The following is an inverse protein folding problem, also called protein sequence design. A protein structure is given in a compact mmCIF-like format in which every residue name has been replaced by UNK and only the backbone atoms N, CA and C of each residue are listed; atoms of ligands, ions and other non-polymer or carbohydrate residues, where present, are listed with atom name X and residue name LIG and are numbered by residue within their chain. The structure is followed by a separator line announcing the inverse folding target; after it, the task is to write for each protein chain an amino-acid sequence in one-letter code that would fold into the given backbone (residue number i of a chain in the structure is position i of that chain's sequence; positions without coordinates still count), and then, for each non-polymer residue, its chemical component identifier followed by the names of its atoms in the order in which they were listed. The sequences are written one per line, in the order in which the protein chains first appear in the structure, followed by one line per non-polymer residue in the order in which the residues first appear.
data_IF_401850310530
#
_entry.id   IF_401850310530
#
_cell.length_a   1.000
_cell.length_b   1.000
_cell.length_c   1.000
_cell.angle_alpha   90.00
_cell.angle_beta   90.00
_cell.angle_gamma   90.00
#
_symmetry.space_group_name_H-M   'P 1'
#
loop_
_entity.id
_entity.type
_entity.pdbx_description
1 polymer ?
#
# COMPACT_ATOMS: atom_id res chain seq x y z
N UNK A 1 5.79 10.40 8.79
CA UNK A 1 5.66 9.78 7.93
C UNK A 1 4.69 8.79 7.45
N UNK A 2 4.23 9.21 6.49
CA UNK A 2 3.17 8.58 6.25
C UNK A 2 2.75 7.95 4.74
N UNK A 3 3.02 6.12 4.35
CA UNK A 3 3.77 5.39 3.62
C UNK A 3 2.50 5.02 2.99
N UNK A 4 2.04 4.59 2.04
CA UNK A 4 0.78 3.64 1.10
C UNK A 4 1.70 2.75 0.34
N UNK A 5 1.87 0.86 0.70
CA UNK A 5 2.34 0.42 -0.31
C UNK A 5 1.18 -0.36 -0.99
N UNK A 6 1.44 -0.25 -2.15
CA UNK A 6 0.92 -0.46 -3.57
C UNK A 6 1.31 -1.76 -4.22
N UNK A 7 0.24 -2.17 -4.71
CA UNK A 7 0.61 -3.49 -6.02
C UNK A 7 -0.72 -4.75 -5.47
N UNK A 8 -0.15 -5.51 -6.32
CA UNK A 8 -1.39 -6.52 -6.81
C UNK A 8 -1.07 -7.78 -5.74
N UNK A 9 -2.55 -8.39 -5.88
CA UNK A 9 -2.56 -9.39 -4.62
C UNK A 9 -0.89 -10.53 -5.25
N UNK A 10 -0.71 -11.06 -3.56
CA UNK A 10 0.48 -11.72 -3.72
C UNK A 10 2.07 -10.54 -3.83
N UNK A 11 1.76 -9.39 -3.67
CA UNK A 11 3.00 -8.73 -3.81
C UNK A 11 3.52 -8.62 -2.44
N UNK A 12 3.14 -8.88 -1.30
CA UNK A 12 3.82 -8.79 -0.04
C UNK A 12 3.54 -7.48 0.56
N UNK A 13 2.65 -6.54 -0.03
CA UNK A 13 2.24 -5.32 1.14
C UNK A 13 2.38 -5.38 2.47
N UNK A 14 1.19 -6.75 3.07
CA UNK A 14 1.10 -7.17 4.65
C UNK A 14 2.25 -7.39 4.96
N UNK A 15 2.91 -8.24 4.72
CA UNK A 15 3.86 -8.43 5.36
C UNK A 15 5.48 -7.56 5.19
N UNK A 16 5.59 -6.49 4.59
CA UNK A 16 6.27 -5.61 4.11
C UNK A 16 5.91 -4.51 5.06
N UNK A 17 4.70 -3.95 4.95
CA UNK A 17 3.90 -3.24 5.85
C UNK A 17 3.87 -3.31 7.13
N UNK A 18 3.91 -4.85 7.67
CA UNK A 18 4.01 -4.96 8.77
C UNK A 18 5.37 -4.57 10.00
N UNK A 19 6.72 -5.10 9.05
CA UNK A 19 7.68 -5.22 9.49
C UNK A 19 8.31 -3.47 9.29
N UNK A 20 7.54 -2.70 7.98
CA UNK A 20 8.07 -1.46 7.79
C UNK A 20 7.55 -0.72 9.23
N UNK A 21 6.69 -0.69 9.42
CA UNK A 21 5.59 -0.22 10.64
C UNK A 21 6.48 -0.60 12.10
N UNK A 22 6.33 -1.70 12.08
CA UNK A 22 7.60 -2.25 13.11
C UNK A 22 8.94 -1.42 13.40
N UNK A 23 9.65 -1.68 12.58
CA UNK A 23 11.25 -1.07 12.37
C UNK A 23 11.11 0.74 12.39
N UNK A 24 9.88 0.91 12.20
CA UNK A 24 9.74 2.58 12.22
C UNK A 24 8.99 3.39 13.24
N UNK A 25 8.38 2.23 14.28
CA UNK A 25 7.14 2.74 15.34
C UNK A 25 6.03 3.55 14.82
N UNK A 26 5.74 3.48 13.15
CA UNK A 26 4.57 3.77 13.27
C UNK A 26 3.47 2.66 12.82
N UNK A 27 2.32 3.39 13.04
CA UNK A 27 0.94 2.77 12.72
C UNK A 27 0.51 1.91 11.84
N UNK A 28 0.19 0.52 12.02
CA UNK A 28 0.49 -0.41 10.47
C UNK A 28 -1.54 -0.46 10.45
N UNK A 29 -1.70 -0.15 9.32
CA UNK A 29 -3.13 -0.19 8.58
C UNK A 29 -3.15 -1.49 7.05
N UNK A 30 -4.38 -2.26 8.06
CA UNK A 30 -4.62 -3.17 6.20
C UNK A 30 -6.17 -2.90 5.57
N UNK A 31 -5.61 -1.75 4.70
CA UNK A 31 -6.87 -1.46 3.66
C UNK A 31 -8.04 -2.83 3.86
N UNK A 32 -8.06 -3.86 3.39
CA UNK A 32 -9.12 -4.92 3.25
C UNK A 32 -9.89 -4.60 4.94
N UNK A 33 -9.38 -4.22 5.96
CA UNK A 33 -10.30 -3.98 7.04
C UNK A 33 -11.27 -2.92 7.57
N UNK A 34 -10.92 -2.00 5.90
CA UNK A 34 -12.20 -0.89 6.30
C UNK A 34 -12.97 -1.03 5.01
N UNK A 35 -13.55 -1.85 4.97
CA UNK A 35 -14.53 -1.86 3.41
C UNK A 35 -15.67 -2.37 4.46
N UNK A 36 -16.60 -0.90 3.90
CA UNK A 36 -18.11 -1.29 4.43
C UNK A 36 -19.04 -2.40 4.32
N UNK A 37 -19.95 -2.64 4.90
CA UNK A 37 -20.55 -4.06 5.21
C UNK A 37 -20.67 -4.47 3.82
N UNK A 38 -22.04 -3.61 3.07
CA UNK A 38 -22.01 -4.02 1.85
C UNK A 38 -21.17 -3.91 1.05
N UNK A 39 -19.81 -3.96 0.96
CA UNK A 39 -18.84 -4.14 0.18
C UNK A 39 -18.06 -5.83 0.24
N UNK A 40 -18.23 -6.13 2.10
CA UNK A 40 -18.11 -7.45 2.50
C UNK A 40 -19.52 -8.42 2.44
N UNK A 41 -20.22 -7.65 2.54
CA UNK A 41 -21.36 -8.81 1.42
C UNK A 41 -21.35 -9.20 0.10
N UNK A 42 -21.29 -8.25 -1.20
CA UNK A 42 -21.03 -8.36 -2.39
C UNK A 42 -20.06 -9.30 -2.85
N UNK A 43 -18.55 -9.07 -1.94
CA UNK A 43 -17.38 -10.09 -2.07
C UNK A 43 -17.79 -11.67 -1.63
N UNK A 44 -18.09 -11.45 -0.49
CA UNK A 44 -18.92 -13.01 0.29
C UNK A 44 -19.38 -13.47 -0.79
N UNK A 45 -20.20 -12.88 -1.73
CA UNK A 45 -21.36 -13.48 -2.31
C UNK A 45 -20.95 -13.74 -3.53
N UNK A 46 -19.64 -13.23 -3.57
CA UNK A 46 -18.90 -14.23 -4.83
C UNK A 46 -19.04 -12.97 -5.94
N UNK A 47 -19.34 -11.41 -5.74
CA UNK A 47 -19.22 -10.57 -6.98
C UNK A 47 -18.16 -9.29 -6.67
N UNK A 48 -17.87 -8.87 -7.91
CA UNK A 48 -16.68 -8.64 -7.79
C UNK A 48 -17.37 -7.03 -7.20
N UNK A 49 -16.28 -5.77 -6.95
CA UNK A 49 -16.27 -4.52 -6.67
C UNK A 49 -16.43 -3.79 -7.79
N UNK A 50 -17.20 -2.75 -8.38
CA UNK A 50 -17.02 -1.50 -9.10
C UNK A 50 -16.46 -0.71 -8.07
N UNK A 51 -16.11 0.45 -9.21
CA UNK A 51 -15.22 1.56 -8.57
C UNK A 51 -16.59 2.41 -7.80
N UNK A 52 -17.77 2.19 -8.29
CA UNK A 52 -18.57 3.29 -7.31
C UNK A 52 -18.89 2.40 -5.75
N UNK A 53 -18.53 1.31 -5.37
CA UNK A 53 -18.23 0.25 -4.46
C UNK A 53 -17.22 0.57 -3.67
N UNK A 54 -16.08 1.18 -4.54
CA UNK A 54 -14.89 1.34 -3.57
C UNK A 54 -14.82 2.81 -3.43
N UNK A 55 -15.60 4.02 -4.14
CA UNK A 55 -15.65 4.95 -3.63
C UNK A 55 -15.63 5.28 -1.66
N UNK A 56 -16.51 4.77 -1.02
CA UNK A 56 -16.74 5.08 0.02
C UNK A 56 -15.42 4.52 1.30
N UNK A 57 -15.02 2.92 0.46
CA UNK A 57 -13.73 2.54 1.20
C UNK A 57 -12.55 3.47 0.92
N UNK A 58 -12.40 3.85 -0.08
CA UNK A 58 -11.66 5.06 -0.78
C UNK A 58 -11.19 6.34 0.33
N UNK A 59 -12.47 6.87 0.39
CA UNK A 59 -12.86 7.96 1.35
C UNK A 59 -12.52 7.67 2.61
N UNK A 60 -13.06 6.60 3.13
CA UNK A 60 -12.41 6.17 5.36
C UNK A 60 -11.04 6.05 4.58
N UNK A 61 -10.51 5.16 3.90
CA UNK A 61 -8.84 5.37 4.37
C UNK A 61 -8.41 6.61 4.12
N UNK A 62 -8.60 7.58 3.44
CA UNK A 62 -8.25 8.92 2.94
C UNK A 62 -8.83 9.14 4.80
N UNK A 63 -9.66 9.63 5.12
CA UNK A 63 -9.92 9.59 6.53
C UNK A 63 -9.06 9.15 7.28
N UNK A 64 -8.76 7.91 7.20
CA UNK A 64 -7.31 7.44 8.23
C UNK A 64 -5.81 8.02 7.91
N UNK A 65 -5.46 8.41 6.54
CA UNK A 65 -4.74 8.93 6.25
C UNK A 65 -4.46 10.84 6.81
N UNK A 66 -5.76 11.44 6.67
CA UNK A 66 -5.55 12.58 7.14
C UNK A 66 -5.22 12.60 8.73
N UNK A 67 -6.16 12.08 9.07
CA UNK A 67 -5.83 11.26 10.66
C UNK A 67 -4.81 11.28 11.56
N UNK A 68 -3.57 10.62 10.75
CA UNK A 68 -2.04 10.60 10.93
C UNK A 68 -1.79 11.78 10.45
N UNK A 69 -2.14 12.17 8.99
CA UNK A 69 -1.48 13.40 8.96
C UNK A 69 -1.30 14.84 10.36
N UNK A 70 -3.24 15.24 10.46
CA UNK A 70 -3.19 16.12 11.52
C UNK A 70 -2.43 15.90 12.84
N UNK A 71 -2.36 14.63 13.22
CA UNK A 71 -2.10 14.45 14.34
C UNK A 71 -0.15 14.47 14.82
N UNK A 72 0.23 14.29 13.35
CA UNK A 72 1.90 14.04 13.25
C UNK A 72 2.19 12.93 13.53
N UNK A 73 1.50 12.03 13.28
CA UNK A 73 2.02 10.46 13.59
C UNK A 73 2.24 9.57 12.12
N UNK A 74 3.03 8.96 12.73
CA UNK A 74 3.59 8.08 11.23
C UNK A 74 2.53 6.84 10.87
N UNK A 75 2.03 6.40 9.67
CA UNK A 75 1.76 5.29 9.52
C UNK A 75 1.94 4.82 8.38
N UNK A 76 1.19 3.08 7.99
CA UNK A 76 1.76 2.75 6.86
C UNK A 76 0.50 1.89 6.42
N UNK A 77 0.03 2.03 5.46
CA UNK A 77 -1.73 1.25 4.59
C UNK A 77 -0.80 0.61 3.56
N UNK A 78 -1.25 -0.72 4.20
CA UNK A 78 -1.49 -1.73 2.82
C UNK A 78 -2.79 -1.79 1.75
N UNK A 79 -2.58 -1.23 0.39
CA UNK A 79 -3.66 -0.67 -0.21
C UNK A 79 -3.23 -0.99 -1.58
N UNK A 80 -4.29 -1.98 -2.40
CA UNK A 80 -3.80 -1.84 -4.02
C UNK A 80 -3.26 -0.60 -4.89
N UNK A 81 -4.49 -0.18 -4.32
CA UNK A 81 -4.23 1.16 -4.87
C UNK A 81 -3.94 1.57 -6.96
N UNK A 82 -4.65 0.20 -7.14
CA UNK A 82 -4.32 0.08 -9.09
C UNK A 82 -4.85 1.09 -9.64
N UNK A 83 -5.52 2.11 -9.46
CA UNK A 83 -6.09 3.09 -10.66
C UNK A 83 -5.55 4.51 -10.17
N UNK A 84 -4.77 5.16 -11.13
CA UNK A 84 -4.63 6.65 -10.35
C UNK A 84 -5.76 7.38 -9.66
N UNK A 85 -6.51 6.91 -10.11
CA UNK A 85 -8.35 7.95 -9.52
C UNK A 85 -8.36 7.00 -7.69
N UNK A 86 -7.84 5.95 -7.51
CA UNK A 86 -7.84 5.42 -6.25
C UNK A 86 -6.72 6.27 -5.42
N UNK A 87 -5.56 6.36 -6.09
CA UNK A 87 -4.29 7.19 -5.41
C UNK A 87 -4.82 8.94 -5.21
N UNK A 88 -5.66 9.20 -6.53
CA UNK A 88 -6.19 10.64 -6.10
C UNK A 88 -6.82 10.76 -4.80
N UNK A 89 -8.21 9.77 -4.45
CA UNK A 89 -9.20 9.85 -3.63
C UNK A 89 -8.06 9.55 -2.28
N UNK A 90 -7.22 8.47 -2.41
CA UNK A 90 -6.22 8.77 -0.95
C UNK A 90 -5.65 9.60 -0.28
N UNK A 91 -4.91 10.57 -1.13
CA UNK A 91 -4.34 11.63 -1.41
C UNK A 91 -5.12 12.76 -1.15
N UNK A 92 -6.64 12.86 -1.36
CA UNK A 92 -6.98 14.22 -1.50
C UNK A 92 -7.10 14.55 -0.12
N UNK A 93 -6.83 16.13 0.10
CA UNK A 93 -7.00 17.40 0.66
C UNK A 93 -5.45 17.08 1.48
N UNK A 94 -4.57 16.16 1.09
CA UNK A 94 -3.22 16.05 2.02
C UNK A 94 -2.88 16.75 1.02
N UNK A 95 -1.45 17.82 1.70
CA UNK A 95 -0.26 17.97 0.77
C UNK A 95 0.61 16.91 0.01
N UNK A 96 1.25 17.57 -1.21
CA UNK A 96 1.63 16.85 -2.31
C UNK A 96 2.52 16.03 -1.64
N UNK A 97 3.40 16.13 -0.95
CA UNK A 97 4.49 15.23 -0.29
C UNK A 97 4.39 14.75 0.98
N UNK A 98 2.79 14.31 1.32
CA UNK A 98 2.60 13.85 2.24
C UNK A 98 2.63 12.41 2.80
N UNK A 99 2.26 12.13 1.53
CA UNK A 99 1.70 10.16 1.49
C UNK A 99 3.43 10.12 0.47
N UNK A 100 3.82 9.17 0.98
CA UNK A 100 4.34 8.23 -0.03
C UNK A 100 4.28 6.86 -0.80
N UNK A 101 4.13 7.07 -2.03
CA UNK A 101 3.25 5.68 -2.77
C UNK A 101 4.81 4.71 -2.65
N UNK A 102 4.53 3.57 -2.69
CA UNK A 102 5.98 2.51 -3.17
C UNK A 102 4.42 1.28 -3.29
N UNK A 103 5.15 1.23 -4.81
CA UNK A 103 4.84 -0.07 -5.58
C UNK A 103 5.55 -1.28 -5.24
N UNK A 104 5.17 -2.40 -4.47
CA UNK A 104 5.81 -3.77 -4.51
C UNK A 104 5.13 -4.29 -5.86
N UNK A 105 5.90 -4.32 -6.52
CA UNK A 105 5.97 -5.29 -7.99
C UNK A 105 6.69 -6.45 -7.89
N UNK A 106 6.75 -6.93 -8.92
CA UNK A 106 6.87 -8.80 -9.14
C UNK A 106 6.62 -9.31 -10.30
N UNK A 107 7.34 -10.05 -11.10
CA UNK A 107 6.91 -10.72 -12.28
C UNK A 107 5.87 -11.66 -11.77
N UNK A 108 4.90 -11.76 -13.19
CA UNK A 108 3.79 -12.58 -13.37
C UNK A 108 4.24 -14.08 -12.31
N UNK A 109 5.18 -14.88 -13.04
CA UNK A 109 5.78 -16.19 -12.41
C UNK A 109 6.51 -16.15 -10.82
N UNK A 110 6.79 -15.26 -10.11
CA UNK A 110 7.03 -14.72 -8.72
C UNK A 110 5.28 -14.75 -7.79
N UNK A 111 4.90 -13.79 -8.35
CA UNK A 111 3.43 -13.54 -7.80
C UNK A 111 2.86 -15.03 -7.95
N UNK A 112 2.49 -15.37 -9.16
CA UNK A 112 1.81 -17.15 -9.14
C UNK A 112 2.64 -17.65 -7.86
N UNK A 113 3.34 -18.19 -7.63
CA UNK A 113 4.54 -19.27 -6.80
C UNK A 113 4.13 -18.64 -5.57
N UNK A 114 4.19 -17.36 -5.03
CA UNK A 114 3.63 -16.97 -3.65
C UNK A 114 2.19 -17.06 -3.56
N UNK A 115 1.21 -16.99 -4.50
CA UNK A 115 -0.31 -17.28 -3.93
C UNK A 115 -0.65 -18.75 -3.69
N UNK A 116 0.43 -19.49 -4.59
CA UNK A 116 0.16 -21.13 -4.31
C UNK A 116 0.65 -21.38 -3.39
N UNK A 117 1.93 -20.80 -2.56
CA UNK A 117 2.15 -21.35 -1.58
C UNK A 117 1.48 -20.84 -0.04
N UNK A 118 0.09 -19.94 -0.23
CA UNK A 118 -0.55 -19.46 0.37
C UNK A 118 -1.64 -20.40 0.93
N UNK A 119 -2.03 -21.41 1.37
CA UNK A 119 -2.53 -22.66 1.57
C UNK A 119 -3.99 -22.46 2.17
N UNK A 120 -4.10 -21.00 2.73
CA UNK A 120 -5.71 -20.91 3.70
C UNK A 120 -6.59 -20.28 2.99
N UNK A 121 -5.77 -19.56 2.16
CA UNK A 121 -6.43 -18.11 0.77
C UNK A 121 -6.75 -19.14 -0.52
N UNK A 122 -8.00 -19.19 -0.89
CA UNK A 122 -8.61 -19.96 -2.24
C UNK A 122 -8.30 -18.61 -2.99
N UNK A 123 -7.14 -18.21 -3.73
CA UNK A 123 -7.18 -17.26 -4.84
C UNK A 123 -7.04 -18.11 -6.03
N UNK A 124 -8.08 -16.78 -6.99
CA UNK A 124 -8.17 -17.80 -8.18
C UNK A 124 -7.07 -16.88 -9.25
N UNK A 125 -6.48 -17.89 -9.57
CA UNK A 125 -5.72 -17.22 -10.36
C UNK A 125 -5.81 -16.25 -11.92
N UNK A 126 -7.25 -16.22 -11.76
CA UNK A 126 -7.87 -14.55 -12.86
C UNK A 126 -8.02 -13.47 -11.89
N UNK A 127 -7.92 -13.43 -10.13
CA UNK A 127 -7.79 -12.73 -9.73
C UNK A 127 -6.69 -11.36 -10.13
N UNK A 128 -5.30 -12.19 -10.31
CA UNK A 128 -3.68 -11.99 -10.50
C UNK A 128 -4.10 -11.35 -11.38
N UNK A 129 -4.52 -12.10 -12.54
CA UNK A 129 -4.27 -11.69 -14.31
C UNK A 129 -5.51 -10.09 -14.12
N UNK A 130 -6.66 -10.17 -13.71
CA UNK A 130 -7.55 -8.90 -13.64
C UNK A 130 -7.00 -7.98 -12.89
N UNK A 131 -6.32 -7.90 -11.98
CA UNK A 131 -5.37 -7.11 -11.08
C UNK A 131 -3.97 -6.56 -11.61
N UNK A 132 -3.51 -7.69 -12.48
CA UNK A 132 -2.24 -6.98 -13.30
C UNK A 132 -2.66 -5.70 -14.74
N UNK A 133 -4.14 -6.55 -15.08
CA UNK A 133 -4.23 -5.67 -16.19
C UNK A 133 -5.05 -4.26 -15.68
N UNK A 134 -5.44 -4.38 -14.60
CA UNK A 134 -6.07 -2.75 -13.93
C UNK A 134 -5.18 -2.03 -13.26
N UNK A 135 -3.66 -2.67 -12.86
CA UNK A 135 -3.18 -1.34 -12.78
C UNK A 135 -2.73 -0.77 -13.32
N UNK A 136 -2.79 0.69 -12.84
CA UNK A 136 -2.15 1.80 -13.29
C UNK A 136 -0.74 2.29 -12.64
N UNK A 137 0.45 1.94 -13.25
CA UNK A 137 1.43 2.17 -12.78
C UNK A 137 2.08 3.19 -12.80
N UNK A 138 2.22 4.09 -11.18
CA UNK A 138 2.64 5.65 -10.77
C UNK A 138 4.26 5.70 -11.15
N UNK A 139 4.19 7.11 -12.26
CA UNK A 139 5.43 7.85 -12.52
C UNK A 139 6.05 8.08 -11.35
N UNK A 140 5.65 8.71 -10.31
CA UNK A 140 6.04 9.10 -9.47
C UNK A 140 6.06 8.38 -7.90
N UNK A 141 5.93 7.12 -7.43
CA UNK A 141 6.26 6.38 -6.47
C UNK A 141 7.44 5.59 -6.57
N UNK A 142 7.92 5.41 -5.69
CA UNK A 142 9.08 4.65 -5.29
C UNK A 142 8.74 3.19 -5.62
N UNK A 143 9.30 2.10 -7.31
CA UNK A 143 8.78 0.97 -7.12
C UNK A 143 10.15 0.09 -6.89
N UNK A 144 9.99 -1.03 -5.92
CA UNK A 144 10.35 -2.13 -5.77
C UNK A 144 9.94 -3.75 -6.27
N UNK A 145 11.27 -3.93 -6.64
CA UNK A 145 10.57 -5.54 -7.24
C UNK A 145 11.33 -6.18 -6.11
N UNK A 146 9.86 -6.86 -5.25
CA UNK A 146 9.87 -8.04 -4.62
C UNK A 146 10.18 -8.89 -4.39
N UNK A 147 11.41 -9.45 -5.03
CA UNK A 147 12.53 -10.78 -5.15
C UNK A 147 13.47 -10.55 -3.86
N UNK A 148 13.43 -10.68 -2.87
CA UNK A 148 14.42 -10.92 -1.61
C UNK A 148 13.58 -10.74 -0.51
N UNK A 149 14.21 -10.69 0.52
CA UNK A 149 13.60 -10.87 1.97
C UNK A 149 12.87 -9.72 2.24
N UNK A 150 12.21 -9.68 3.49
CA UNK A 150 11.14 -8.55 3.87
C UNK A 150 12.36 -7.94 4.35
N UNK A 151 12.91 -8.36 5.12
CA UNK A 151 14.11 -6.87 5.79
C UNK A 151 15.31 -6.26 4.74
N UNK A 152 15.36 -6.50 3.59
CA UNK A 152 16.19 -5.94 2.36
C UNK A 152 15.69 -4.81 1.79
N UNK A 153 14.08 -5.54 1.64
CA UNK A 153 12.57 -4.59 0.85
C UNK A 153 12.43 -3.29 2.22
N UNK A 154 12.62 -3.82 3.08
CA UNK A 154 12.42 -2.58 3.67
C UNK A 154 13.35 -1.67 4.25
N UNK A 155 14.52 -2.00 3.90
CA UNK A 155 15.66 -1.96 4.11
C UNK A 155 15.85 -0.82 2.95
N UNK A 156 15.62 -0.61 1.79
CA UNK A 156 15.32 -0.23 0.79
C UNK A 156 14.54 1.39 0.46
N UNK A 157 13.30 0.69 1.19
CA UNK A 157 12.00 1.27 1.53
C UNK A 157 12.75 2.76 2.51
N UNK A 158 13.47 1.82 3.38
CA UNK A 158 14.47 3.34 4.35
C UNK A 158 15.14 4.18 3.94
N UNK A 159 15.64 3.56 3.03
CA UNK A 159 17.20 4.44 2.06
C UNK A 159 16.47 5.42 1.27
N UNK A 160 14.91 5.00 0.70
CA UNK A 160 14.32 6.26 -0.02
C UNK A 160 13.94 7.28 0.82
N UNK A 161 13.64 6.62 2.06
CA UNK A 161 12.19 7.99 3.12
C UNK A 161 13.33 8.60 3.27
N UNK A 162 14.65 8.63 4.56
CA UNK A 162 15.32 8.67 5.19
C UNK A 162 16.22 10.13 4.78
N UNK A 163 16.33 10.13 3.73
CA UNK A 163 17.85 11.30 2.80
C UNK A 163 17.21 12.74 3.39
N UNK A 164 15.72 12.59 4.22
CA UNK A 164 15.85 14.36 4.57
C UNK A 164 16.25 15.12 6.00
N UNK A 165 15.97 13.61 7.18
CA UNK A 165 16.29 14.32 8.44
C UNK A 165 17.81 14.40 8.60
N UNK A 166 19.14 13.98 8.18
CA UNK A 166 19.87 13.86 8.36
C UNK A 166 20.92 15.49 7.44
N UNK A 167 20.20 16.30 6.73
CA UNK A 167 20.68 17.23 6.21
C UNK A 167 20.09 18.73 7.42
N UNK A 168 19.41 17.99 7.54
CA UNK A 168 18.51 19.68 8.66
C UNK A 168 19.57 19.36 10.30
N UNK A 169 20.11 18.19 10.43
CA UNK A 169 20.53 18.27 12.09
C UNK A 169 21.96 18.81 11.78
N UNK A 170 22.84 18.71 10.44
CA UNK A 170 23.94 19.19 10.63
C UNK A 170 23.95 20.63 10.27
N UNK A 171 23.10 21.21 10.21
CA UNK A 171 23.14 22.86 9.62
C UNK A 171 23.09 23.70 11.01
N UNK A 172 23.00 23.20 12.24
CA UNK A 172 22.59 23.91 13.17
C UNK A 172 23.79 23.87 14.33
N UNK A 173 25.03 23.56 13.87
CA UNK A 173 25.95 23.58 15.06
C UNK A 173 27.54 23.99 13.97
N UNK A 174 27.31 25.36 13.38
CA UNK A 174 28.02 26.40 12.61
C UNK A 174 27.71 27.33 13.01
#
# INVERSE_FOLDING_TARGET
MIVVLMGVTGSGKTTIGTLLAGRTGAEFADADDYHPLANKQKMAAGHPLNDEDRQPWLEELNRLLQGWFSAGRSGVLACSALKASYRTTLGAGLPKDAVTFVVLDGSKELLTERLAERKHEYMNPKLLDSQLATLEMPSDALRIVNDRSPEEIVSQILAHISPVQELSAKKTLE
#
